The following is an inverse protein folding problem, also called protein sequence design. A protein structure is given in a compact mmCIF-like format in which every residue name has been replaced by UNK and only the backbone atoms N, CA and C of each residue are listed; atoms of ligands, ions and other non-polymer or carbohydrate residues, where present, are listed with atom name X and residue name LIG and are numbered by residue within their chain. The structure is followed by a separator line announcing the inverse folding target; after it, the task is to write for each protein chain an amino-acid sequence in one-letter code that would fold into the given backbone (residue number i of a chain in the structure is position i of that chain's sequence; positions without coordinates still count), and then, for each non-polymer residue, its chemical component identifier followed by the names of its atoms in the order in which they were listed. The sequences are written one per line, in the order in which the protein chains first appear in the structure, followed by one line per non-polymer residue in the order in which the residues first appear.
data_IF_225054251287
#
_entry.id   IF_225054251287
#
_cell.length_a   1.000
_cell.length_b   1.000
_cell.length_c   1.000
_cell.angle_alpha   90.00
_cell.angle_beta   90.00
_cell.angle_gamma   90.00
#
_symmetry.space_group_name_H-M   'P 1'
#
loop_
_entity.id
_entity.type
_entity.pdbx_description
1 polymer ?
#
# COMPACT_ATOMS: atom_id res chain seq x y z
N UNK A 1 40.38 -48.80 5.03
CA UNK A 1 39.12 -49.66 4.96
C UNK A 1 38.26 -49.22 5.89
N UNK A 2 36.92 -48.72 5.35
CA UNK A 2 36.08 -48.66 4.02
C UNK A 2 35.40 -47.82 3.48
N UNK A 3 35.19 -46.89 2.89
CA UNK A 3 33.95 -46.13 2.68
C UNK A 3 33.02 -46.52 2.23
N UNK A 4 31.69 -45.93 2.60
CA UNK A 4 30.71 -45.81 2.29
C UNK A 4 29.68 -44.46 2.29
N UNK A 5 30.09 -43.73 1.14
CA UNK A 5 29.23 -42.43 0.94
C UNK A 5 28.04 -42.72 -0.06
N UNK A 6 26.61 -42.82 1.24
CA UNK A 6 25.18 -43.03 0.29
C UNK A 6 25.10 -41.77 -0.58
N UNK A 7 24.72 -41.53 -1.71
CA UNK A 7 23.86 -41.19 -2.64
C UNK A 7 22.63 -41.22 -2.56
N UNK A 8 21.31 -40.30 -2.24
CA UNK A 8 20.55 -40.70 -2.08
C UNK A 8 19.75 -39.80 -3.49
N UNK A 9 19.67 -40.89 -4.37
CA UNK A 9 18.84 -40.33 -5.66
C UNK A 9 17.89 -39.31 -5.55
N UNK A 10 16.72 -38.87 -6.73
CA UNK A 10 15.30 -38.52 -6.64
C UNK A 10 14.70 -39.14 -7.36
N UNK A 11 13.53 -40.13 -7.24
CA UNK A 11 12.54 -40.79 -7.83
C UNK A 11 11.83 -40.22 -8.73
N UNK A 12 12.27 -39.49 -9.86
CA UNK A 12 11.35 -38.63 -11.23
C UNK A 12 10.57 -39.59 -11.41
N UNK A 13 9.65 -39.34 -12.03
CA UNK A 13 7.95 -39.62 -11.87
C UNK A 13 7.77 -40.80 -12.41
N UNK A 14 7.12 -41.98 -12.58
CA UNK A 14 6.83 -43.29 -13.39
C UNK A 14 5.84 -44.17 -12.46
N UNK A 15 4.69 -44.00 -13.08
CA UNK A 15 3.14 -44.62 -12.41
C UNK A 15 3.36 -46.22 -12.51
N UNK A 16 2.02 -47.12 -12.22
CA UNK A 16 1.97 -48.36 -11.99
C UNK A 16 2.27 -49.37 -11.02
N UNK A 17 1.03 -49.95 -10.01
CA UNK A 17 0.06 -50.64 -10.86
C UNK A 17 -1.33 -51.25 -9.62
N UNK A 18 -2.38 -51.26 -9.44
CA UNK A 18 -3.00 -52.32 -9.86
C UNK A 18 -4.56 -51.80 -10.17
N UNK A 19 -5.67 -51.38 -11.47
CA UNK A 19 -6.15 -52.67 -12.16
C UNK A 19 -7.88 -52.83 -11.50
N UNK A 20 -8.92 -52.28 -12.09
CA UNK A 20 -9.26 -52.27 -13.49
C UNK A 20 -10.27 -51.40 -13.49
N UNK A 21 -11.27 -50.69 -14.33
CA UNK A 21 -11.17 -51.08 -16.17
C UNK A 21 -12.30 -50.12 -16.72
N UNK A 22 -11.67 -49.94 -17.77
CA UNK A 22 -12.86 -49.11 -19.01
C UNK A 22 -12.53 -47.46 -19.44
N UNK A 23 -11.62 -47.31 -20.60
CA UNK A 23 -12.26 -46.45 -21.34
C UNK A 23 -11.21 -45.50 -21.60
N UNK A 24 -11.00 -44.81 -22.88
CA UNK A 24 -10.18 -43.99 -23.31
C UNK A 24 -10.53 -42.45 -23.30
N UNK A 25 -9.29 -41.54 -23.23
CA UNK A 25 -9.43 -40.17 -24.07
C UNK A 25 -9.86 -39.28 -23.62
N UNK A 26 -8.86 -37.88 -23.39
CA UNK A 26 -8.62 -36.41 -23.00
C UNK A 26 -9.47 -35.74 -21.82
N UNK A 27 -8.67 -35.45 -21.08
CA UNK A 27 -7.40 -34.38 -21.02
C UNK A 27 -7.96 -33.30 -21.18
N UNK A 28 -8.65 -32.23 -19.91
CA UNK A 28 -8.91 -30.89 -20.10
C UNK A 28 -9.73 -30.59 -18.61
N UNK A 29 -8.79 -30.33 -17.97
CA UNK A 29 -9.42 -30.01 -16.51
C UNK A 29 -10.51 -28.39 -16.67
N UNK A 30 -11.88 -29.06 -16.63
CA UNK A 30 -13.00 -28.56 -16.42
C UNK A 30 -13.15 -27.77 -15.25
N UNK A 31 -12.54 -26.06 -15.17
CA UNK A 31 -12.90 -25.05 -15.01
C UNK A 31 -14.23 -24.54 -14.95
N UNK A 32 -15.03 -25.08 -14.00
CA UNK A 32 -16.61 -24.93 -13.54
C UNK A 32 -16.97 -23.19 -14.31
N UNK A 33 -17.07 -22.94 -15.29
CA UNK A 33 -18.01 -22.00 -15.64
C UNK A 33 -19.39 -21.63 -15.36
N UNK A 34 -19.95 -20.93 -14.80
CA UNK A 34 -21.25 -20.36 -14.20
C UNK A 34 -21.66 -19.51 -15.55
N UNK A 35 -22.60 -20.43 -16.05
CA UNK A 35 -23.38 -19.76 -17.27
C UNK A 35 -24.83 -19.46 -16.42
N UNK A 36 -25.05 -17.70 -16.10
CA UNK A 36 -25.95 -17.45 -15.87
C UNK A 36 -26.66 -16.50 -17.11
N UNK A 37 -27.92 -17.10 -17.36
CA UNK A 37 -28.58 -16.13 -18.46
C UNK A 37 -28.57 -14.92 -18.37
N UNK A 38 -28.09 -14.77 -19.58
CA UNK A 38 -27.52 -12.88 -19.61
C UNK A 38 -28.76 -11.81 -19.52
N UNK A 39 -29.24 -11.65 -18.77
CA UNK A 39 -30.13 -9.99 -18.94
C UNK A 39 -28.98 -9.38 -19.38
N UNK A 40 -29.19 -9.00 -20.54
CA UNK A 40 -28.01 -7.50 -21.14
C UNK A 40 -27.63 -6.92 -19.98
N UNK A 41 -26.00 -6.65 -19.79
CA UNK A 41 -25.92 -5.33 -18.72
C UNK A 41 -26.07 -4.54 -19.41
N UNK A 42 -27.34 -3.15 -18.33
CA UNK A 42 -27.46 -2.16 -18.81
C UNK A 42 -26.51 -1.40 -18.72
N UNK A 43 -25.89 -0.48 -20.23
CA UNK A 43 -24.65 0.04 -20.33
C UNK A 43 -23.93 0.75 -18.69
N UNK A 44 -23.13 -0.45 -18.33
CA UNK A 44 -22.92 -0.20 -16.72
C UNK A 44 -21.45 1.25 -17.42
N UNK A 45 -21.73 2.41 -16.81
CA UNK A 45 -20.73 3.28 -16.52
C UNK A 45 -19.31 2.46 -16.65
N UNK A 46 -18.18 3.13 -17.49
CA UNK A 46 -17.16 2.23 -17.81
C UNK A 46 -16.39 2.78 -16.45
N UNK A 47 -16.19 1.45 -15.50
CA UNK A 47 -15.44 1.51 -14.38
C UNK A 47 -14.24 2.55 -14.45
N UNK A 48 -14.70 3.52 -13.70
CA UNK A 48 -13.66 5.28 -13.17
C UNK A 48 -12.46 4.61 -12.85
N UNK A 49 -11.28 4.78 -13.88
CA UNK A 49 -9.92 4.26 -13.36
C UNK A 49 -9.95 4.61 -11.82
N UNK A 50 -10.06 3.66 -11.26
CA UNK A 50 -9.55 3.54 -10.04
C UNK A 50 -7.83 3.94 -9.85
N UNK A 51 -7.53 5.11 -8.88
CA UNK A 51 -6.21 5.14 -8.67
C UNK A 51 -5.57 4.34 -8.26
N UNK A 52 -4.47 4.60 -8.20
CA UNK A 52 -3.78 3.55 -7.18
C UNK A 52 -3.69 3.55 -5.87
N UNK A 53 -3.37 2.68 -5.02
CA UNK A 53 -3.47 3.13 -3.51
C UNK A 53 -1.45 2.54 -3.21
N UNK A 54 -1.36 3.70 -2.16
CA UNK A 54 -0.29 3.32 -1.47
C UNK A 54 -0.25 1.97 -0.82
N UNK A 55 1.13 1.10 -0.47
CA UNK A 55 0.78 0.00 0.29
C UNK A 55 1.67 0.28 1.51
N UNK A 56 1.22 0.02 3.10
CA UNK A 56 2.43 0.02 4.16
C UNK A 56 3.72 -0.32 3.76
N UNK A 57 3.45 -1.47 3.16
CA UNK A 57 5.43 -1.55 2.57
C UNK A 57 5.97 -1.27 1.42
N UNK A 58 4.86 -0.15 0.82
CA UNK A 58 5.71 0.49 -0.65
C UNK A 58 7.20 1.25 0.02
N UNK A 59 8.21 0.62 -0.84
CA UNK A 59 9.15 1.38 -0.95
C UNK A 59 9.20 3.00 -1.57
N UNK A 60 10.14 3.96 -0.98
CA UNK A 60 10.13 5.59 -1.35
C UNK A 60 10.34 5.31 -3.19
N UNK A 61 10.66 4.39 -3.61
CA UNK A 61 11.15 4.31 -5.09
C UNK A 61 9.72 4.06 -5.72
N UNK A 62 8.81 2.77 -5.34
CA UNK A 62 7.48 2.40 -5.92
C UNK A 62 6.96 3.81 -5.00
N UNK A 63 6.82 4.11 -3.96
CA UNK A 63 5.59 5.35 -3.83
C UNK A 63 6.21 5.96 -4.89
N UNK A 64 6.93 6.82 -5.58
CA UNK A 64 7.90 7.98 -6.43
C UNK A 64 6.93 7.36 -7.59
N UNK A 65 7.04 6.12 -7.84
CA UNK A 65 6.83 5.50 -9.47
C UNK A 65 4.84 5.77 -9.67
N UNK A 66 4.40 5.65 -8.28
CA UNK A 66 2.80 5.96 -7.83
C UNK A 66 2.82 7.61 -8.35
N UNK A 67 3.51 8.30 -8.03
CA UNK A 67 3.51 9.58 -8.09
C UNK A 67 3.65 9.86 -9.44
N UNK A 68 4.54 9.72 -10.27
CA UNK A 68 4.71 9.90 -11.79
C UNK A 68 3.33 10.51 -12.54
N UNK A 69 2.00 9.93 -12.68
CA UNK A 69 1.19 10.72 -13.20
C UNK A 69 0.58 12.23 -12.79
N UNK A 70 0.53 12.16 -11.53
CA UNK A 70 0.35 12.95 -10.49
C UNK A 70 1.07 14.57 -11.09
N UNK A 71 2.11 13.70 -10.80
CA UNK A 71 3.50 15.04 -11.02
C UNK A 71 3.24 15.50 -12.40
N UNK A 72 3.67 14.53 -13.53
CA UNK A 72 2.99 15.09 -14.54
C UNK A 72 1.78 15.56 -14.95
N UNK A 73 0.70 15.62 -14.50
CA UNK A 73 -0.44 16.32 -14.22
C UNK A 73 -0.08 18.22 -13.96
N UNK A 74 0.66 17.81 -12.70
CA UNK A 74 0.48 19.15 -12.30
C UNK A 74 1.80 19.98 -13.37
N UNK A 75 2.44 20.01 -13.80
CA UNK A 75 3.49 20.09 -14.43
C UNK A 75 2.60 20.70 -15.67
N UNK A 76 2.02 20.17 -16.28
CA UNK A 76 0.94 20.33 -17.27
C UNK A 76 0.19 21.91 -16.73
N UNK A 77 -0.57 21.22 -15.84
CA UNK A 77 -1.44 22.65 -15.71
C UNK A 77 -0.50 23.90 -14.63
N UNK A 78 0.66 23.78 -14.61
CA UNK A 78 1.60 25.12 -14.30
C UNK A 78 1.95 24.94 -12.39
N UNK A 79 1.31 23.83 -12.34
CA UNK A 79 1.84 23.59 -11.21
C UNK A 79 3.41 23.17 -10.94
N UNK A 80 3.77 23.93 -9.84
CA UNK A 80 5.57 23.51 -9.38
C UNK A 80 5.28 22.33 -8.82
N UNK A 81 6.52 21.09 -9.47
CA UNK A 81 6.59 20.18 -8.64
C UNK A 81 7.15 20.07 -7.58
N UNK A 82 7.01 20.11 -6.01
CA UNK A 82 7.86 20.17 -5.01
C UNK A 82 8.72 18.97 -5.37
N UNK A 83 9.95 20.45 -5.52
CA UNK A 83 11.29 19.30 -5.82
C UNK A 83 11.76 19.97 -4.10
N UNK A 84 12.29 18.60 -3.93
CA UNK A 84 12.67 18.86 -2.24
C UNK A 84 13.35 19.60 -1.91
N UNK A 85 13.34 21.02 -1.38
CA UNK A 85 14.01 22.36 -0.52
C UNK A 85 15.61 22.20 -0.62
N UNK A 86 16.23 22.53 -2.20
CA UNK A 86 17.59 22.55 -1.77
C UNK A 86 17.72 23.95 -1.06
N UNK A 87 18.91 24.11 -0.62
CA UNK A 87 19.37 25.30 0.26
C UNK A 87 19.72 26.22 -0.74
N UNK A 88 18.83 27.35 -0.36
CA UNK A 88 18.28 28.57 -1.96
C UNK A 88 17.33 28.40 -2.03
N UNK A 89 16.08 27.94 -2.12
CA UNK A 89 14.57 27.80 -2.44
C UNK A 89 14.41 29.12 -2.23
N UNK A 90 13.72 30.30 -2.93
CA UNK A 90 13.29 31.42 -2.88
C UNK A 90 11.60 31.17 -2.38
N UNK A 91 11.30 31.98 -1.40
CA UNK A 91 9.70 32.05 -1.16
C UNK A 91 8.97 32.04 -2.56
N UNK A 92 7.91 31.34 -2.30
CA UNK A 92 6.85 30.88 -3.29
C UNK A 92 6.33 31.64 -3.40
N UNK A 93 5.77 32.91 -4.53
CA UNK A 93 4.75 33.82 -4.95
C UNK A 93 3.58 33.61 -4.52
N UNK A 94 2.72 34.34 -3.76
CA UNK A 94 0.90 34.33 -4.62
C UNK A 94 0.79 33.80 -5.38
N UNK A 95 1.40 33.97 -6.45
CA UNK A 95 0.20 33.71 -7.95
C UNK A 95 1.20 32.17 -8.33
N UNK A 96 2.22 32.03 -7.92
CA UNK A 96 2.60 30.61 -8.01
C UNK A 96 2.24 29.37 -6.85
N UNK A 97 1.29 29.48 -5.76
CA UNK A 97 0.48 29.15 -4.82
C UNK A 97 -0.23 29.02 -5.60
N UNK A 98 -1.15 29.99 -6.30
CA UNK A 98 -2.87 30.15 -6.50
C UNK A 98 -2.69 29.00 -7.45
N UNK A 99 -1.51 28.83 -8.60
CA UNK A 99 -1.42 28.25 -9.77
C UNK A 99 -1.17 26.31 -9.12
N UNK A 100 -0.64 26.41 -8.09
CA UNK A 100 -0.52 25.32 -7.88
C UNK A 100 -1.70 25.06 -7.34
N UNK A 101 -2.36 25.54 -6.74
CA UNK A 101 -3.64 25.04 -6.27
C UNK A 101 -4.75 24.65 -7.67
N UNK A 102 -4.88 25.37 -8.33
CA UNK A 102 -5.60 25.10 -9.52
C UNK A 102 -5.10 24.12 -10.01
N UNK A 103 -3.77 23.54 -10.71
CA UNK A 103 -3.33 22.57 -10.76
C UNK A 103 -3.93 21.38 -10.29
N UNK A 104 -3.50 21.52 -8.75
CA UNK A 104 -4.01 20.28 -7.82
C UNK A 104 -5.57 20.10 -7.61
N UNK A 105 -6.34 20.46 -7.90
CA UNK A 105 -7.92 20.94 -7.87
C UNK A 105 -8.02 19.55 -9.53
N UNK A 106 -7.40 19.53 -9.82
CA UNK A 106 -7.54 18.74 -10.83
C UNK A 106 -6.97 17.57 -10.94
N UNK A 107 -5.67 17.33 -10.80
CA UNK A 107 -5.19 16.54 -10.61
C UNK A 107 -5.00 15.81 -9.85
N UNK A 108 -5.54 15.86 -8.84
CA UNK A 108 -5.29 14.95 -7.28
C UNK A 108 -6.69 14.22 -7.33
N UNK A 109 -7.73 14.58 -7.56
CA UNK A 109 -8.80 13.57 -8.00
C UNK A 109 -8.65 12.44 -9.05
N UNK A 110 -7.52 11.94 -9.84
CA UNK A 110 -7.63 11.54 -10.77
C UNK A 110 -6.10 10.92 -10.68
N UNK A 111 -4.63 11.48 -10.25
CA UNK A 111 -3.53 10.77 -10.06
C UNK A 111 -3.09 10.46 -8.58
N UNK A 112 -3.73 11.50 -7.87
CA UNK A 112 -2.70 11.13 -6.53
C UNK A 112 -2.91 10.13 -5.89
N UNK A 113 -1.93 9.22 -5.99
CA UNK A 113 -2.52 7.65 -5.16
C UNK A 113 -3.00 7.67 -3.54
N UNK A 114 -4.39 7.41 -3.94
CA UNK A 114 -4.95 6.94 -2.48
C UNK A 114 -3.74 6.42 -0.90
N UNK A 115 -4.15 6.94 -0.10
CA UNK A 115 -3.11 6.44 1.50
C UNK A 115 -3.33 5.36 1.49
N UNK A 116 -2.48 4.62 2.23
CA UNK A 116 -2.73 2.81 2.53
C UNK A 116 -3.84 2.35 3.06
N UNK A 117 -4.17 1.79 3.11
CA UNK A 117 -5.91 1.43 3.30
C UNK A 117 -6.15 1.55 5.12
N UNK A 118 -5.33 0.88 6.08
CA UNK A 118 -4.98 1.01 7.00
C UNK A 118 -5.16 2.86 7.82
N UNK A 119 -4.79 3.45 6.55
CA UNK A 119 -4.59 5.19 6.79
C UNK A 119 -5.58 5.51 6.57
N UNK A 120 -6.77 4.99 5.58
CA UNK A 120 -7.87 5.86 4.76
C UNK A 120 -9.18 6.45 5.66
N UNK A 121 -9.22 7.37 5.62
CA UNK A 121 -10.70 8.09 6.60
C UNK A 121 -11.43 7.32 5.64
N UNK A 122 -11.71 6.08 4.91
CA UNK A 122 -12.67 5.76 4.27
C UNK A 122 -12.84 4.44 4.96
N UNK A 123 -11.77 3.88 5.46
CA UNK A 123 -11.64 3.00 5.57
C UNK A 123 -12.53 2.84 7.17
N UNK A 124 -13.76 2.35 7.83
CA UNK A 124 -14.22 2.27 9.52
C UNK A 124 -13.33 1.54 10.98
N UNK A 125 -11.88 0.81 9.70
CA UNK A 125 -11.24 0.66 11.18
C UNK A 125 -9.66 1.10 11.13
N UNK A 126 -10.12 2.62 10.33
CA UNK A 126 -8.48 3.05 10.48
C UNK A 126 -8.04 3.86 11.35
N UNK A 127 -9.15 4.17 12.42
CA UNK A 127 -8.83 4.59 13.85
C UNK A 127 -8.61 3.94 14.83
N UNK A 128 -8.93 2.25 14.51
CA UNK A 128 -8.51 0.93 15.67
C UNK A 128 -7.36 1.03 15.16
N UNK A 129 -6.59 1.20 13.96
CA UNK A 129 -5.46 0.29 13.02
C UNK A 129 -4.29 2.05 14.11
N UNK A 130 -4.92 3.01 13.65
CA UNK A 130 -4.33 4.35 14.61
C UNK A 130 -3.98 4.23 16.18
N UNK A 131 -4.74 3.46 17.11
CA UNK A 131 -4.68 3.09 18.52
C UNK A 131 -4.03 1.89 18.42
N UNK A 132 -3.82 1.19 17.53
CA UNK A 132 -3.09 0.03 18.15
C UNK A 132 -1.54 0.20 17.50
N UNK A 133 -1.39 1.28 16.93
CA UNK A 133 0.11 2.10 16.04
C UNK A 133 0.62 2.41 17.51
N UNK A 134 -0.32 3.23 18.12
CA UNK A 134 0.25 4.19 18.96
C UNK A 134 0.34 3.56 20.41
N UNK A 135 -0.27 2.26 20.46
CA UNK A 135 -0.17 0.62 21.57
C UNK A 135 1.27 0.34 21.73
N UNK A 136 1.68 -0.29 20.09
CA UNK A 136 3.15 -0.01 19.86
C UNK A 136 4.47 0.31 20.42
N UNK A 137 4.14 1.46 19.42
CA UNK A 137 4.56 2.75 20.37
C UNK A 137 5.37 3.10 21.24
N UNK A 138 4.38 2.98 22.63
CA UNK A 138 4.05 2.77 23.60
C UNK A 138 4.54 2.17 24.17
N UNK A 139 4.86 0.88 23.65
CA UNK A 139 5.20 -0.68 24.59
C UNK A 139 6.24 -0.40 24.24
N UNK A 140 7.32 0.50 22.76
CA UNK A 140 8.78 0.05 22.34
C UNK A 140 8.83 1.11 23.07
N UNK A 141 8.72 2.19 23.55
CA UNK A 141 9.27 3.50 24.97
C UNK A 141 9.10 4.66 24.12
N UNK A 142 8.04 5.32 23.15
CA UNK A 142 8.05 6.28 22.59
C UNK A 142 6.96 7.05 23.29
N UNK A 143 7.33 7.87 24.28
CA UNK A 143 6.33 8.52 25.42
C UNK A 143 5.42 9.45 24.97
N UNK A 144 5.76 10.68 23.95
CA UNK A 144 4.37 11.26 24.11
C UNK A 144 4.34 10.89 22.57
N UNK A 145 3.21 10.17 22.08
CA UNK A 145 2.47 9.44 21.34
C UNK A 145 1.15 9.36 21.41
N UNK A 146 0.47 10.08 20.71
CA UNK A 146 -1.39 9.58 20.46
C UNK A 146 -2.13 10.00 19.25
N UNK A 147 -3.04 9.63 19.27
CA UNK A 147 -4.21 9.59 17.62
C UNK A 147 -4.61 10.90 17.48
N UNK A 148 -3.96 11.56 16.76
CA UNK A 148 -4.59 12.82 17.00
C UNK A 148 -6.33 13.78 16.41
N UNK A 149 -6.72 14.51 16.34
CA UNK A 149 -8.12 14.98 16.40
C UNK A 149 -9.17 14.56 15.36
N UNK A 150 -8.02 14.19 14.07
CA UNK A 150 -8.66 13.91 12.84
C UNK A 150 -9.07 11.85 13.38
N UNK A 151 -8.55 11.88 13.92
CA UNK A 151 -8.64 10.22 14.41
C UNK A 151 -8.14 8.92 13.65
N UNK A 152 -7.01 9.15 13.24
CA UNK A 152 -6.58 8.42 12.18
C UNK A 152 -4.87 8.83 12.05
N UNK A 153 -4.51 10.04 12.52
CA UNK A 153 -3.06 10.83 12.25
C UNK A 153 -2.09 10.58 13.83
N UNK A 154 -1.30 10.09 13.65
CA UNK A 154 -0.34 10.11 14.79
C UNK A 154 -0.12 11.58 15.12
N UNK A 155 0.27 11.89 16.38
CA UNK A 155 0.66 13.06 17.33
C UNK A 155 2.24 12.59 17.22
N UNK A 156 3.09 13.27 17.47
CA UNK A 156 4.34 12.82 18.69
C UNK A 156 4.98 13.94 19.10
N UNK A 157 5.58 13.77 20.33
CA UNK A 157 6.30 15.01 20.83
C UNK A 157 5.82 15.74 22.08
N UNK A 158 4.09 15.42 22.24
CA UNK A 158 3.09 16.35 22.98
C UNK A 158 3.27 17.86 23.33
N UNK A 159 2.99 18.04 23.75
CA UNK A 159 2.51 19.74 24.30
C UNK A 159 4.16 20.07 23.93
N UNK A 160 5.15 19.76 24.74
CA UNK A 160 6.39 20.47 24.73
C UNK A 160 7.19 19.71 23.69
N UNK A 161 6.74 19.53 22.49
CA UNK A 161 7.78 19.01 21.24
C UNK A 161 9.19 18.09 21.42
N UNK A 162 8.62 16.91 22.41
CA UNK A 162 9.82 16.56 22.80
C UNK A 162 10.20 15.64 22.00
N UNK A 163 11.93 16.00 21.07
CA UNK A 163 12.58 15.68 20.37
C UNK A 163 12.80 14.20 20.34
N UNK A 164 12.90 13.38 21.44
CA UNK A 164 13.28 12.23 21.46
C UNK A 164 11.93 11.56 21.32
N UNK A 165 11.21 11.33 21.75
CA UNK A 165 9.42 11.09 21.03
C UNK A 165 9.33 11.42 19.88
N UNK A 166 9.99 12.19 19.23
CA UNK A 166 9.65 12.47 18.19
C UNK A 166 10.32 11.76 16.75
N UNK A 167 11.79 11.59 16.87
CA UNK A 167 12.75 11.10 16.47
C UNK A 167 12.45 9.38 16.63
N UNK A 168 12.34 8.79 17.81
CA UNK A 168 12.15 7.56 18.09
C UNK A 168 10.94 7.07 17.63
N UNK A 169 10.00 8.03 17.26
CA UNK A 169 8.15 7.99 16.67
C UNK A 169 8.68 7.20 15.84
N UNK A 170 8.95 8.22 15.03
CA UNK A 170 9.44 8.40 13.32
C UNK A 170 10.25 6.94 12.77
N UNK A 171 11.34 6.03 14.02
CA UNK A 171 12.09 5.63 13.36
C UNK A 171 11.25 4.33 13.89
N UNK A 172 10.50 4.13 14.70
CA UNK A 172 9.57 3.03 15.09
C UNK A 172 8.31 2.78 14.47
N UNK A 173 7.86 3.79 13.81
CA UNK A 173 6.58 3.75 13.30
C UNK A 173 5.96 3.26 11.76
N UNK A 174 6.97 2.96 11.36
CA UNK A 174 7.15 1.79 9.82
C UNK A 174 6.48 0.49 10.59
N UNK A 175 7.30 -0.09 11.34
CA UNK A 175 8.07 -1.45 11.92
C UNK A 175 6.09 -1.80 12.77
N UNK A 176 5.73 -0.57 13.72
CA UNK A 176 4.46 -0.74 14.35
C UNK A 176 3.55 -0.99 12.87
N UNK A 177 3.29 0.11 12.32
CA UNK A 177 2.35 0.09 11.34
C UNK A 177 2.32 -1.21 10.81
N UNK A 178 3.47 -1.74 9.95
CA UNK A 178 3.44 -3.56 9.53
C UNK A 178 2.84 -3.73 10.40
N UNK A 179 3.51 -4.51 11.99
CA UNK A 179 3.46 -5.48 12.76
C UNK A 179 1.59 -5.21 13.04
N UNK A 180 1.29 -4.20 13.22
CA UNK A 180 0.22 -4.11 13.69
C UNK A 180 -1.20 -4.68 12.36
N UNK A 181 -0.72 -3.83 11.38
CA UNK A 181 -1.50 -4.76 9.53
C UNK A 181 -1.38 -6.33 9.78
N UNK A 182 0.08 -6.72 9.82
CA UNK A 182 -0.22 -8.38 9.91
C UNK A 182 -0.87 -8.97 10.64
N UNK A 183 -1.71 -8.51 12.08
CA UNK A 183 -2.52 -8.85 12.81
C UNK A 183 -4.38 -8.86 12.54
N UNK A 184 -3.96 -7.63 11.56
CA UNK A 184 -5.74 -7.72 11.26
C UNK A 184 -6.08 -8.05 9.13
N UNK A 185 -4.90 -9.17 9.32
CA UNK A 185 -5.20 -10.14 8.18
C UNK A 185 -6.03 -11.36 8.33
#
# INVERSE_FOLDING_TARGET
MVIAIALTALPGCGSGLSAADGGAANGGAKVATLTSAGTAPSASAQPKAERPRERLDSTPEEYEALMVPYNKCMQEHGGAVKSNAKAGARAVTKKEADQAEEANRICEPQFLPLPPWEKDPANPQARDFAIAVVKCLKEKGVKYVEVSEDGISLALGGDQNDSRSISKGMDLMPECERAVAAQLK
#
